data_IF_210062907404
#
_entry.id   IF_210062907404
#
_cell.length_a   1.000
_cell.length_b   1.000
_cell.length_c   1.000
_cell.angle_alpha   90.00
_cell.angle_beta   90.00
_cell.angle_gamma   90.00
#
_symmetry.space_group_name_H-M   'P 1'
#
loop_
_entity.id
_entity.type
_entity.pdbx_description
1 polymer ?
#
# COMPACT_ATOMS: atom_id res chain seq x y z
N UNK A 1 12.72 -7.55 42.09
CA UNK A 1 12.76 -6.49 41.41
C UNK A 1 11.19 -6.60 40.33
N UNK A 2 10.18 -5.73 40.64
CA UNK A 2 9.06 -6.11 39.58
C UNK A 2 9.90 -5.72 37.47
N UNK A 3 9.93 -6.56 36.90
CA UNK A 3 10.31 -6.39 35.71
C UNK A 3 8.58 -5.08 35.50
N UNK A 4 8.76 -4.13 35.08
CA UNK A 4 7.95 -3.39 34.48
C UNK A 4 7.45 -3.99 32.80
N UNK A 5 6.24 -4.79 33.05
CA UNK A 5 6.06 -5.46 31.45
C UNK A 5 6.24 -4.54 30.02
N UNK A 6 6.87 -4.60 29.04
CA UNK A 6 6.87 -3.77 28.47
C UNK A 6 5.88 -3.38 27.46
N UNK A 7 6.10 -1.93 27.39
CA UNK A 7 4.58 -1.19 27.46
C UNK A 7 4.35 -1.25 25.84
N UNK A 8 2.95 -2.15 26.07
CA UNK A 8 2.48 -2.24 24.59
C UNK A 8 1.34 -1.33 24.00
N UNK A 9 1.83 0.47 24.39
CA UNK A 9 1.30 1.15 24.09
C UNK A 9 1.92 1.89 22.75
N UNK A 10 3.28 1.42 22.65
CA UNK A 10 4.39 2.12 21.11
C UNK A 10 3.11 1.13 20.11
N UNK A 11 3.25 -0.43 20.06
CA UNK A 11 2.63 -1.42 19.22
C UNK A 11 1.57 -0.75 18.94
N UNK A 12 0.52 -0.51 19.98
CA UNK A 12 -0.59 -0.03 19.92
C UNK A 12 -0.51 1.34 18.84
N UNK A 13 0.35 2.18 18.89
CA UNK A 13 0.22 3.43 18.18
C UNK A 13 1.06 3.19 17.02
N UNK A 14 1.92 2.33 17.09
CA UNK A 14 2.17 1.91 15.50
C UNK A 14 1.06 0.86 14.64
N UNK A 15 0.29 0.12 14.87
CA UNK A 15 -1.21 -0.43 14.41
C UNK A 15 -1.77 0.75 13.98
N UNK A 16 -2.31 1.43 15.05
CA UNK A 16 -3.06 2.44 14.39
C UNK A 16 -2.54 3.35 13.27
N UNK A 17 -1.32 3.96 13.77
CA UNK A 17 -0.48 4.79 12.28
C UNK A 17 -0.47 4.06 11.06
N UNK A 18 -0.20 2.65 11.16
CA UNK A 18 0.05 1.53 10.17
C UNK A 18 -1.49 1.90 9.07
N UNK A 19 -2.62 1.66 10.01
CA UNK A 19 -3.92 1.45 9.43
C UNK A 19 -4.29 2.68 8.76
N UNK A 20 -3.98 3.74 9.22
CA UNK A 20 -4.30 4.94 8.87
C UNK A 20 -3.48 5.07 7.26
N UNK A 21 -2.34 4.55 7.33
CA UNK A 21 -1.40 4.89 5.96
C UNK A 21 -2.05 4.16 4.97
N UNK A 22 -2.77 2.69 5.46
CA UNK A 22 -3.47 1.95 4.52
C UNK A 22 -4.74 2.10 4.07
N UNK A 23 -5.47 3.12 4.98
CA UNK A 23 -6.82 3.99 4.24
C UNK A 23 -6.52 4.78 3.60
N UNK A 24 -4.71 5.72 3.85
CA UNK A 24 -4.76 6.64 3.01
C UNK A 24 -3.98 6.79 1.68
N UNK A 25 -3.80 5.15 1.75
CA UNK A 25 -2.78 4.64 0.34
C UNK A 25 -4.26 4.11 -0.58
N UNK A 26 -5.55 4.32 -0.06
CA UNK A 26 -6.76 4.01 -0.73
C UNK A 26 -7.11 4.98 -1.78
N UNK A 27 -6.54 6.07 -1.57
CA UNK A 27 -6.99 7.32 -1.66
C UNK A 27 -6.27 7.50 -3.65
N UNK A 28 -4.91 7.35 -3.85
CA UNK A 28 -4.28 7.31 -5.19
C UNK A 28 -4.95 6.03 -5.80
N UNK A 29 -5.56 4.73 -4.83
CA UNK A 29 -6.21 3.82 -5.55
C UNK A 29 -7.05 3.71 -6.17
N UNK A 30 -8.30 4.95 -5.72
CA UNK A 30 -9.41 5.07 -5.72
C UNK A 30 -9.11 5.70 -7.46
N UNK A 31 -8.25 6.45 -7.87
CA UNK A 31 -8.02 6.93 -9.14
C UNK A 31 -7.45 6.41 -10.02
N UNK A 32 -6.99 5.20 -9.54
CA UNK A 32 -6.77 3.72 -10.49
C UNK A 32 -8.14 2.77 -10.73
N UNK A 33 -8.66 2.70 -10.05
CA UNK A 33 -10.01 2.11 -9.96
C UNK A 33 -10.77 2.88 -10.78
N UNK A 34 -10.52 3.93 -11.12
CA UNK A 34 -11.48 4.75 -12.03
C UNK A 34 -11.03 4.48 -13.07
N UNK A 35 -9.97 5.12 -13.06
CA UNK A 35 -9.01 4.51 -15.10
C UNK A 35 -8.55 3.00 -14.85
N UNK A 36 -9.05 2.36 -14.31
CA UNK A 36 -9.08 0.83 -14.99
C UNK A 36 -10.56 0.25 -15.65
N UNK A 37 -11.50 1.03 -15.11
CA UNK A 37 -12.95 0.55 -16.23
C UNK A 37 -12.68 1.22 -17.56
N UNK A 38 -11.65 1.98 -18.15
CA UNK A 38 -11.61 2.93 -19.30
C UNK A 38 -10.91 1.66 -20.02
N UNK A 39 -10.57 0.45 -20.01
CA UNK A 39 -9.85 -0.55 -19.89
C UNK A 39 -11.13 -0.81 -20.96
N UNK A 40 -12.10 -1.13 -20.29
CA UNK A 40 -13.66 -1.87 -21.36
C UNK A 40 -13.59 -0.73 -22.64
N UNK A 41 -13.41 0.30 -23.05
CA UNK A 41 -13.46 1.33 -23.92
C UNK A 41 -13.55 0.40 -25.65
N UNK A 42 -12.63 -0.47 -25.64
CA UNK A 42 -12.62 -1.00 -26.64
C UNK A 42 -12.35 -2.39 -26.90
N UNK A 43 -13.90 -2.95 -25.56
CA UNK A 43 -14.57 -3.62 -25.86
C UNK A 43 -14.66 -4.65 -24.18
N UNK A 44 -15.29 -5.58 -23.76
CA UNK A 44 -15.11 -6.75 -23.08
C UNK A 44 -14.21 -8.09 -23.37
N UNK A 45 -12.71 -7.64 -23.17
CA UNK A 45 -11.98 -8.78 -23.43
C UNK A 45 -11.50 -9.22 -21.88
N UNK A 46 -11.29 -10.92 -22.06
CA UNK A 46 -9.85 -11.20 -20.88
C UNK A 46 -9.43 -10.04 -20.51
N UNK A 47 -8.87 -9.61 -21.41
CA UNK A 47 -7.49 -8.95 -20.73
C UNK A 47 -8.08 -7.57 -19.86
N UNK A 48 -9.29 -7.12 -20.48
CA UNK A 48 -9.18 -5.98 -19.71
C UNK A 48 -10.14 -5.92 -18.05
N UNK A 49 -10.56 -6.99 -18.12
CA UNK A 49 -11.09 -7.95 -17.27
C UNK A 49 -9.87 -8.50 -16.09
N UNK A 50 -9.15 -9.25 -16.84
CA UNK A 50 -8.07 -9.40 -15.44
C UNK A 50 -7.32 -8.30 -15.21
N UNK A 51 -7.06 -7.15 -16.13
CA UNK A 51 -6.79 -5.82 -15.62
C UNK A 51 -7.46 -5.29 -14.09
N UNK A 52 -8.59 -4.88 -14.50
CA UNK A 52 -9.87 -4.24 -13.84
C UNK A 52 -9.55 -5.30 -12.09
N UNK A 53 -9.83 -6.56 -12.37
CA UNK A 53 -9.86 -7.60 -11.31
C UNK A 53 -8.54 -7.39 -10.60
N UNK A 54 -7.46 -7.05 -11.54
CA UNK A 54 -5.77 -6.98 -10.35
C UNK A 54 -6.07 -5.46 -9.56
N UNK A 55 -6.59 -4.64 -10.25
CA UNK A 55 -6.59 -3.11 -9.58
C UNK A 55 -7.33 -3.46 -8.69
N UNK A 56 -8.98 -3.66 -8.55
CA UNK A 56 -9.65 -3.91 -7.92
C UNK A 56 -9.62 -4.87 -6.93
N UNK A 57 -8.66 -5.54 -6.73
CA UNK A 57 -8.06 -6.47 -5.45
C UNK A 57 -7.07 -6.11 -4.42
N UNK A 58 -6.99 -4.94 -4.57
CA UNK A 58 -5.92 -4.10 -3.77
C UNK A 58 -6.61 -3.33 -2.35
N UNK A 59 -7.48 -3.36 -2.31
CA UNK A 59 -7.96 -3.00 -0.87
C UNK A 59 -7.84 -4.80 0.15
N UNK A 60 -8.11 -5.82 -0.75
CA UNK A 60 -8.36 -7.01 -0.03
C UNK A 60 -7.29 -7.55 1.03
N UNK A 61 -6.17 -7.13 -0.02
CA UNK A 61 -5.33 -7.60 1.00
C UNK A 61 -4.49 -6.91 2.12
N UNK A 62 -4.07 -5.61 2.22
CA UNK A 62 -4.13 -4.45 3.17
C UNK A 62 -5.61 -4.91 4.39
N UNK A 63 -7.08 -5.26 4.05
CA UNK A 63 -7.81 -5.57 4.66
C UNK A 63 -7.33 -7.14 6.04
N UNK A 64 -7.39 -8.00 5.01
CA UNK A 64 -6.92 -8.98 5.66
C UNK A 64 -5.72 -8.99 6.10
N UNK A 65 -4.56 -8.64 6.15
CA UNK A 65 -3.45 -8.22 6.83
C UNK A 65 -4.14 -7.16 8.08
N UNK A 66 -5.00 -6.50 8.16
CA UNK A 66 -4.80 -5.79 9.25
C UNK A 66 -5.75 -6.36 10.39
N UNK A 67 -6.77 -7.13 9.71
CA UNK A 67 -7.50 -8.45 10.57
C UNK A 67 -6.65 -9.54 11.32
N UNK A 68 -5.51 -9.65 10.09
CA UNK A 68 -4.53 -10.71 11.02
C UNK A 68 -3.66 -10.40 11.93
N UNK A 69 -3.55 -8.97 12.19
CA UNK A 69 -2.42 -7.75 12.96
C UNK A 69 -3.11 -7.76 13.95
N UNK A 70 -4.40 -7.06 14.03
CA UNK A 70 -5.04 -7.80 15.53
C UNK A 70 -5.56 -9.24 16.24
N UNK A 71 -5.53 -9.74 15.08
CA UNK A 71 -5.77 -11.19 15.81
C UNK A 71 -4.05 -11.97 16.67
N UNK A 72 -3.45 -11.35 15.62
CA UNK A 72 -1.26 -11.52 16.00
C UNK A 72 -1.55 -10.96 18.07
N UNK A 73 -2.01 -9.59 17.76
CA UNK A 73 -1.94 -8.40 18.73
C UNK A 73 -3.07 -9.18 20.01
N UNK A 74 -4.25 -9.36 19.71
CA UNK A 74 -4.89 -10.42 20.94
C UNK A 74 -4.28 -11.46 21.48
N UNK A 75 -3.41 -12.47 20.44
CA UNK A 75 -3.04 -13.46 20.88
C UNK A 75 -1.12 -13.49 21.34
N UNK A 76 -1.39 -11.76 21.87
CA UNK A 76 0.18 -11.83 22.39
C UNK A 76 1.40 -12.08 21.63
N UNK A 77 0.83 -12.08 20.25
CA UNK A 77 2.18 -12.23 19.30
C UNK A 77 2.58 -11.10 18.47
N UNK A 78 3.35 -9.73 19.72
CA UNK A 78 3.59 -8.73 19.31
C UNK A 78 4.15 -8.65 17.85
N UNK A 79 5.56 -9.29 17.80
CA UNK A 79 6.38 -9.25 16.78
C UNK A 79 5.42 -9.49 15.41
N UNK A 80 4.77 -10.52 15.37
CA UNK A 80 3.86 -10.79 13.96
C UNK A 80 2.64 -9.66 14.34
N UNK A 81 2.26 -9.54 15.31
CA UNK A 81 1.32 -7.82 15.07
C UNK A 81 1.93 -6.62 14.29
N UNK A 82 3.33 -6.43 14.32
CA UNK A 82 3.84 -4.99 14.02
C UNK A 82 4.44 -5.35 12.55
N UNK A 83 5.13 -7.14 12.15
CA UNK A 83 4.91 -7.06 10.87
C UNK A 83 3.69 -6.98 10.08
N UNK A 84 2.46 -7.32 10.64
CA UNK A 84 1.60 -7.92 9.72
C UNK A 84 0.96 -6.11 9.42
N UNK A 85 1.32 -5.37 10.62
CA UNK A 85 0.58 -4.07 10.60
C UNK A 85 1.66 -3.52 9.60
N UNK A 86 2.34 -3.30 9.64
CA UNK A 86 3.75 -2.83 8.88
C UNK A 86 3.45 -3.19 7.14
N UNK A 87 3.11 -4.18 6.91
CA UNK A 87 3.05 -5.52 5.83
C UNK A 87 1.81 -4.30 4.86
N UNK A 88 0.70 -3.97 5.80
CA UNK A 88 -0.47 -3.90 5.31
C UNK A 88 -0.61 -2.63 4.41
N UNK A 89 0.12 -1.76 4.78
CA UNK A 89 1.10 -0.37 3.68
C UNK A 89 1.91 -0.37 2.87
N UNK A 90 2.55 -1.84 3.03
CA UNK A 90 3.83 -2.10 2.45
C UNK A 90 3.71 -2.06 0.84
N UNK A 91 2.70 -1.95 0.10
CA UNK A 91 2.51 -2.79 -1.45
C UNK A 91 1.70 -0.97 -2.12
N UNK A 92 1.46 0.14 -1.17
CA UNK A 92 1.35 1.46 -1.61
C UNK A 92 2.95 2.04 -1.42
N UNK A 93 3.20 1.80 -0.54
CA UNK A 93 4.65 2.44 -0.47
C UNK A 93 5.59 1.79 -1.46
N UNK A 94 6.14 0.74 -1.38
CA UNK A 94 6.67 0.23 -2.77
C UNK A 94 6.29 0.92 -4.22
N UNK A 95 4.85 1.24 -4.36
CA UNK A 95 4.43 1.61 -5.37
C UNK A 95 4.71 3.14 -5.85
N UNK A 96 4.50 3.95 -4.75
CA UNK A 96 5.38 5.38 -4.49
C UNK A 96 6.64 5.42 -5.13
N UNK A 97 7.22 4.68 -4.06
CA UNK A 97 8.84 4.08 -4.62
C UNK A 97 9.30 3.91 -5.81
N UNK A 98 8.57 2.92 -6.66
CA UNK A 98 8.75 2.67 -7.22
C UNK A 98 8.93 3.92 -8.49
N UNK A 99 7.67 4.74 -8.41
CA UNK A 99 7.26 5.39 -9.28
C UNK A 99 7.90 6.57 -9.29
N UNK A 100 9.07 6.90 -7.94
CA UNK A 100 9.73 8.39 -7.51
C UNK A 100 10.92 7.42 -8.43
N UNK A 101 11.23 6.14 -8.10
CA UNK A 101 12.39 5.56 -8.94
C UNK A 101 12.54 6.09 -10.20
N UNK A 102 11.02 5.69 -10.91
CA UNK A 102 11.28 5.39 -12.07
C UNK A 102 11.49 7.17 -12.99
N UNK A 103 10.80 7.95 -12.24
CA UNK A 103 10.83 9.64 -13.06
C UNK A 103 12.34 10.00 -12.24
N UNK A 104 12.70 9.54 -11.27
CA UNK A 104 14.34 9.89 -11.46
C UNK A 104 15.37 9.36 -12.27
N UNK A 105 15.41 7.88 -12.39
CA UNK A 105 15.78 7.34 -14.06
C UNK A 105 15.69 8.31 -14.77
N UNK A 106 14.45 8.30 -15.20
CA UNK A 106 14.10 9.03 -16.93
C UNK A 106 14.29 10.36 -16.58
N UNK A 107 14.42 11.36 -15.85
CA UNK A 107 15.28 12.60 -15.71
C UNK A 107 16.62 12.04 -15.87
N UNK A 108 17.37 11.66 -15.05
CA UNK A 108 18.81 11.49 -15.23
C UNK A 108 18.70 10.67 -16.81
N UNK A 109 18.17 10.17 -17.53
CA UNK A 109 18.75 10.05 -19.32
C UNK A 109 17.92 11.46 -20.21
N UNK A 110 16.85 11.84 -19.51
CA UNK A 110 16.36 12.91 -20.41
C UNK A 110 17.45 14.72 -20.27
N UNK A 111 18.00 14.61 -19.24
CA UNK A 111 18.59 15.69 -19.16
C UNK A 111 17.72 16.39 -18.38
N UNK A 112 17.03 16.37 -17.76
CA UNK A 112 16.30 17.30 -16.04
C UNK A 112 15.58 18.32 -16.72
N UNK A 113 15.44 19.39 -16.26
CA UNK A 113 14.26 20.20 -16.99
C UNK A 113 14.79 20.81 -17.83
N UNK A 114 15.88 20.51 -18.68
CA UNK A 114 15.94 20.98 -20.11
C UNK A 114 15.13 20.13 -21.15
N UNK A 115 14.70 19.10 -20.52
CA UNK A 115 14.18 18.37 -21.16
C UNK A 115 12.42 19.12 -21.91
N UNK A 116 12.12 20.21 -20.97
CA UNK A 116 11.21 20.48 -21.17
C UNK A 116 11.19 22.09 -21.63
N UNK A 117 12.04 22.57 -21.92
CA UNK A 117 12.68 24.16 -22.85
C UNK A 117 12.07 23.74 -24.06
N UNK A 118 11.25 24.67 -24.98
CA UNK A 118 10.65 24.64 -25.96
C UNK A 118 12.14 24.57 -27.27
#
# INVERSE_FOLDING_TARGET
MNEAAPKRTGLLIWMIVSQILAVVSLVPWLLMAGLSVMAFDQGSTPEAWTFVIAVWSYPIIPIILVIAAWIAYRRRKNRLAAVLSGLSFAPPLLCLATMWFANALWFAQNGGLDSFRP
#
